data_IF_369031473206
#
_entry.id   IF_369031473206
#
_cell.length_a   1.000
_cell.length_b   1.000
_cell.length_c   1.000
_cell.angle_alpha   90.00
_cell.angle_beta   90.00
_cell.angle_gamma   90.00
#
_symmetry.space_group_name_H-M   'P 1'
#
loop_
_entity.id
_entity.type
_entity.pdbx_description
1 polymer ?
#
# COMPACT_ATOMS: atom_id res chain seq x y z
N UNK A 1 57.90 -54.37 -11.73
CA UNK A 1 57.88 -52.67 -11.27
C UNK A 1 56.70 -52.44 -11.31
N UNK A 2 56.70 -51.18 -10.32
CA UNK A 2 55.18 -50.34 -10.70
C UNK A 2 53.62 -51.22 -9.59
N UNK A 3 53.84 -50.65 -8.18
CA UNK A 3 52.72 -50.56 -7.40
C UNK A 3 51.31 -49.22 -7.85
N UNK A 4 50.25 -49.88 -7.97
CA UNK A 4 49.42 -48.59 -7.26
C UNK A 4 48.00 -49.53 -7.67
N UNK A 5 46.44 -48.92 -6.84
CA UNK A 5 46.64 -48.48 -5.26
C UNK A 5 44.69 -48.64 -5.17
N UNK A 6 44.26 -48.96 -4.09
CA UNK A 6 43.23 -49.42 -3.89
C UNK A 6 42.82 -47.56 -3.62
N UNK A 7 41.78 -47.34 -3.94
CA UNK A 7 40.98 -46.45 -3.88
C UNK A 7 39.21 -46.52 -3.46
N UNK A 8 38.90 -46.98 -2.41
CA UNK A 8 37.51 -47.37 -1.30
C UNK A 8 36.66 -46.08 -1.52
N UNK A 9 35.69 -45.86 -2.03
CA UNK A 9 34.94 -44.52 -2.49
C UNK A 9 33.62 -45.36 -1.41
N UNK A 10 33.47 -44.88 0.00
CA UNK A 10 32.39 -44.51 0.63
C UNK A 10 31.16 -43.77 0.11
N UNK A 11 30.13 -44.42 -0.61
CA UNK A 11 28.72 -43.92 -0.80
C UNK A 11 27.95 -43.23 0.12
N UNK A 12 28.62 -41.96 0.85
CA UNK A 12 27.81 -41.42 2.10
C UNK A 12 26.24 -41.16 1.33
N UNK A 13 25.60 -42.13 2.43
CA UNK A 13 24.08 -41.39 2.14
C UNK A 13 23.40 -40.50 2.65
N UNK A 14 23.62 -39.59 2.16
CA UNK A 14 22.90 -38.29 2.66
C UNK A 14 21.36 -38.12 2.78
N UNK A 15 21.50 -38.55 4.41
CA UNK A 15 19.94 -38.43 4.58
C UNK A 15 19.48 -36.92 4.65
N UNK A 16 18.93 -36.52 3.52
CA UNK A 16 18.20 -35.10 3.16
C UNK A 16 16.86 -34.96 4.11
N UNK A 17 17.48 -34.47 5.22
CA UNK A 17 16.27 -34.07 6.17
C UNK A 17 15.65 -33.08 5.41
N UNK A 18 13.98 -33.71 4.84
CA UNK A 18 13.24 -33.27 4.21
C UNK A 18 12.34 -32.92 5.22
N UNK A 19 12.74 -31.13 5.77
CA UNK A 19 11.83 -30.46 7.00
C UNK A 19 11.14 -30.02 5.76
N UNK A 20 9.94 -30.85 5.33
CA UNK A 20 8.68 -30.44 4.95
C UNK A 20 7.76 -29.14 6.30
N UNK A 21 8.35 -28.10 5.82
CA UNK A 21 7.29 -26.93 6.58
C UNK A 21 6.04 -27.35 6.10
N UNK A 22 5.08 -28.60 6.53
CA UNK A 22 3.63 -27.95 5.81
C UNK A 22 2.87 -26.73 5.85
N UNK A 23 3.18 -25.66 4.90
CA UNK A 23 2.78 -24.52 5.14
C UNK A 23 0.81 -25.31 4.84
N UNK A 24 0.15 -24.94 6.12
CA UNK A 24 -1.08 -25.08 6.68
C UNK A 24 -1.21 -24.22 5.43
N UNK A 25 -2.65 -25.32 4.98
CA UNK A 25 -3.81 -24.25 3.82
C UNK A 25 -4.53 -22.89 4.41
N UNK A 26 -3.38 -22.06 4.64
CA UNK A 26 -3.60 -20.81 5.12
C UNK A 26 -4.65 -19.76 3.87
N UNK A 27 -5.65 -19.05 3.79
CA UNK A 27 -5.89 -18.17 3.20
C UNK A 27 -5.02 -17.77 3.13
N UNK A 28 -4.46 -16.97 1.43
CA UNK A 28 -3.66 -16.20 1.23
C UNK A 28 -3.88 -15.26 1.11
N UNK A 29 -2.70 -13.88 1.94
CA UNK A 29 -3.15 -13.22 2.53
C UNK A 29 -3.95 -12.22 1.47
N UNK A 30 -4.73 -11.42 2.11
CA UNK A 30 -6.17 -10.43 1.50
C UNK A 30 -5.47 -8.55 1.69
N UNK A 31 -5.95 -7.61 0.78
CA UNK A 31 -5.75 -6.66 1.66
C UNK A 31 -6.96 -6.27 2.77
N UNK A 32 -8.46 -7.07 2.80
CA UNK A 32 -9.34 -6.87 3.59
C UNK A 32 -8.65 -7.19 5.20
N UNK A 33 -9.83 -6.09 5.48
CA UNK A 33 -9.45 -5.82 7.20
C UNK A 33 -8.57 -4.05 7.10
N UNK A 34 -8.32 -3.51 8.70
CA UNK A 34 -8.12 -2.19 8.79
C UNK A 34 -6.68 -2.15 8.75
N UNK A 35 -6.44 -0.64 8.55
CA UNK A 35 -5.37 -0.72 8.34
C UNK A 35 -4.79 0.69 8.83
N UNK A 36 -3.69 1.03 9.86
CA UNK A 36 -2.61 2.02 9.68
C UNK A 36 -1.89 2.41 8.48
N UNK A 37 -2.28 3.50 7.93
CA UNK A 37 -1.32 4.22 7.14
C UNK A 37 -0.82 5.24 6.65
N UNK A 38 0.51 5.55 6.63
CA UNK A 38 1.08 6.76 6.46
C UNK A 38 0.81 7.14 4.85
N UNK A 39 0.76 8.00 5.03
CA UNK A 39 0.76 9.05 3.67
C UNK A 39 1.62 10.02 3.50
N UNK A 40 2.72 9.97 2.02
CA UNK A 40 3.61 10.78 1.74
C UNK A 40 3.15 11.29 0.55
N UNK A 41 2.87 12.90 1.04
CA UNK A 41 2.45 13.67 -0.44
C UNK A 41 3.79 13.99 -1.24
N UNK A 42 3.72 14.06 -2.41
CA UNK A 42 4.84 13.99 -3.63
C UNK A 42 4.20 14.82 -4.60
N UNK A 43 5.67 15.59 -5.37
CA UNK A 43 5.20 16.63 -6.37
C UNK A 43 6.57 16.38 -7.56
N UNK A 44 6.09 17.30 -8.38
CA UNK A 44 7.23 17.41 -9.38
C UNK A 44 7.94 16.36 -10.06
N UNK A 45 7.46 15.04 -10.00
CA UNK A 45 8.31 14.03 -11.12
C UNK A 45 7.11 13.20 -12.22
N UNK A 46 7.50 12.36 -13.42
CA UNK A 46 6.88 11.66 -13.81
C UNK A 46 6.41 10.58 -13.35
N UNK A 47 7.60 9.74 -11.98
CA UNK A 47 6.93 9.01 -11.41
C UNK A 47 6.37 9.25 -9.81
N UNK A 48 5.62 8.89 -9.39
CA UNK A 48 5.22 9.27 -8.07
C UNK A 48 6.44 8.80 -7.26
N UNK A 49 7.00 7.49 -7.24
CA UNK A 49 7.62 6.77 -6.65
C UNK A 49 9.01 7.75 -6.27
N UNK A 50 9.70 8.76 -7.33
CA UNK A 50 10.50 9.25 -7.68
C UNK A 50 10.41 10.90 -7.62
N UNK A 51 9.23 11.07 -7.63
CA UNK A 51 8.74 12.52 -7.39
C UNK A 51 9.23 13.22 -5.62
N UNK A 52 9.52 14.64 -5.70
CA UNK A 52 9.70 15.18 -4.86
C UNK A 52 8.72 15.13 -3.71
N UNK A 53 9.47 15.02 -2.04
CA UNK A 53 8.34 14.83 -1.11
C UNK A 53 7.94 16.48 -0.69
N UNK A 54 6.61 16.85 -1.08
CA UNK A 54 6.19 17.37 -0.12
C UNK A 54 6.38 18.76 0.59
N UNK A 55 6.97 19.38 1.30
CA UNK A 55 7.27 19.67 2.68
C UNK A 55 6.42 19.87 3.54
N UNK A 56 6.37 19.90 4.87
CA UNK A 56 5.06 20.37 5.69
C UNK A 56 5.56 21.93 6.08
N UNK A 57 4.98 21.76 6.79
CA UNK A 57 4.34 23.68 7.11
C UNK A 57 5.88 24.05 7.85
N UNK A 58 6.61 23.53 8.28
CA UNK A 58 7.87 24.13 8.82
C UNK A 58 9.12 23.50 8.06
N UNK A 59 8.80 22.50 6.97
CA UNK A 59 10.33 22.11 6.09
C UNK A 59 10.74 21.04 6.58
N UNK A 60 9.70 19.90 7.43
CA UNK A 60 10.38 18.88 7.41
C UNK A 60 8.92 17.80 6.75
N UNK A 61 9.60 16.69 6.69
CA UNK A 61 8.77 15.66 5.38
C UNK A 61 7.02 15.73 6.09
N UNK A 62 6.24 15.18 5.33
CA UNK A 62 4.86 15.30 5.27
C UNK A 62 3.89 14.12 4.74
N UNK A 63 4.59 13.19 6.14
CA UNK A 63 3.99 11.64 6.20
C UNK A 63 2.73 12.21 7.18
N UNK A 64 1.37 11.73 6.77
CA UNK A 64 0.20 11.55 7.50
C UNK A 64 -0.08 10.71 7.64
N UNK A 65 -0.81 10.49 9.37
CA UNK A 65 -1.34 9.11 9.94
C UNK A 65 -2.92 9.21 8.76
N UNK A 66 -3.41 8.09 8.64
CA UNK A 66 -4.65 7.56 8.08
C UNK A 66 -5.02 5.97 8.35
N UNK A 67 -6.10 6.15 8.44
CA UNK A 67 -6.81 4.16 8.79
C UNK A 67 -7.14 3.67 7.72
N UNK A 68 -7.15 3.15 6.51
CA UNK A 68 -7.68 2.45 5.67
C UNK A 68 -8.66 1.05 6.00
N UNK A 69 -10.12 0.79 5.61
CA UNK A 69 -10.62 -0.07 5.88
C UNK A 69 -11.08 -0.81 4.32
N UNK A 70 -10.34 -1.96 4.23
CA UNK A 70 -10.97 -2.96 2.90
C UNK A 70 -12.06 -3.56 3.36
N UNK A 71 -13.17 -3.63 3.05
CA UNK A 71 -14.04 -4.53 3.27
C UNK A 71 -14.55 -5.48 1.87
N UNK A 72 -15.24 -6.56 2.42
CA UNK A 72 -15.46 -7.68 1.50
C UNK A 72 -16.20 -7.19 0.37
N UNK A 73 -16.25 -7.85 -0.67
CA UNK A 73 -17.16 -7.14 -1.71
C UNK A 73 -16.59 -5.68 -2.57
N UNK A 74 -15.50 -5.07 -2.27
CA UNK A 74 -14.54 -4.08 -2.86
C UNK A 74 -14.59 -2.74 -2.28
N UNK A 75 -15.25 -2.43 -1.20
CA UNK A 75 -15.52 -1.38 -0.50
C UNK A 75 -14.23 -0.67 0.36
N UNK A 76 -13.94 0.60 0.33
CA UNK A 76 -12.81 1.19 0.48
C UNK A 76 -13.61 2.32 1.60
N UNK A 77 -13.24 2.31 3.01
CA UNK A 77 -13.46 3.56 3.67
C UNK A 77 -12.17 3.95 4.04
N UNK A 78 -11.67 5.25 4.21
CA UNK A 78 -10.75 6.32 4.61
C UNK A 78 -10.82 7.28 5.72
N UNK A 79 -9.92 7.08 6.76
CA UNK A 79 -9.75 7.77 7.79
C UNK A 79 -9.03 8.89 7.68
N UNK A 80 -8.89 9.90 7.79
CA UNK A 80 -7.67 10.66 7.06
C UNK A 80 -7.60 11.60 8.68
N UNK A 81 -6.00 11.21 9.05
CA UNK A 81 -5.71 12.03 10.44
C UNK A 81 -5.62 13.03 10.09
N UNK A 82 -5.56 14.14 10.39
CA UNK A 82 -5.61 15.23 10.64
C UNK A 82 -5.88 16.16 11.92
N UNK A 83 -5.24 16.04 12.66
CA UNK A 83 -5.98 17.13 14.04
C UNK A 83 -6.60 18.19 13.79
N UNK A 84 -7.12 18.58 14.50
CA UNK A 84 -8.80 19.92 14.21
C UNK A 84 -7.87 20.59 13.99
N UNK A 85 -8.96 21.36 12.63
CA UNK A 85 -9.75 20.68 12.28
C UNK A 85 -9.10 19.94 10.84
N UNK A 86 -9.67 18.73 10.36
CA UNK A 86 -9.27 17.95 9.48
C UNK A 86 -10.63 18.49 8.64
N UNK A 87 -10.55 19.35 7.79
CA UNK A 87 -11.45 20.36 6.77
C UNK A 87 -11.82 19.14 5.75
N UNK A 88 -11.65 17.89 5.72
CA UNK A 88 -12.12 17.37 4.79
C UNK A 88 -13.73 16.05 5.69
N UNK A 89 -14.27 15.50 4.34
CA UNK A 89 -14.68 14.30 5.03
C UNK A 89 -14.14 13.60 5.10
N UNK A 90 -14.41 12.38 5.04
CA UNK A 90 -13.87 10.76 5.34
C UNK A 90 -13.82 10.60 4.05
N UNK A 91 -12.93 9.61 3.03
CA UNK A 91 -12.74 8.84 2.21
C UNK A 91 -13.67 7.69 1.96
N UNK A 92 -14.55 7.76 0.59
CA UNK A 92 -15.37 6.57 0.45
C UNK A 92 -14.76 6.29 -1.09
N UNK A 93 -14.68 4.75 -0.92
CA UNK A 93 -14.39 4.45 -2.63
C UNK A 93 -14.44 2.44 -2.62
N UNK A 94 -13.44 2.84 -3.66
CA UNK A 94 -13.62 1.30 -4.22
C UNK A 94 -12.16 0.78 -4.23
N UNK A 95 -11.96 -0.76 -4.21
CA UNK A 95 -11.01 -1.70 -4.10
C UNK A 95 -11.38 -2.89 -4.89
N UNK A 96 -10.07 -3.42 -6.00
CA UNK A 96 -9.75 -4.84 -6.45
C UNK A 96 -8.91 -5.06 -6.48
N UNK A 97 -8.49 -6.34 -6.73
CA UNK A 97 -7.18 -7.15 -7.12
C UNK A 97 -6.97 -6.62 -8.56
N UNK A 98 -5.43 -6.21 -8.40
CA UNK A 98 -4.90 -5.47 -9.99
C UNK A 98 -4.63 -6.79 -10.54
N UNK A 99 -4.97 -6.45 -11.71
CA UNK A 99 -5.01 -7.98 -12.67
C UNK A 99 -5.60 -9.56 -12.86
N UNK A 100 -5.50 -10.13 -13.55
CA UNK A 100 -5.96 -11.96 -13.13
C UNK A 100 -4.59 -12.46 -12.99
N UNK A 101 -3.77 -12.54 -13.25
CA UNK A 101 -2.43 -13.45 -13.22
C UNK A 101 -2.02 -13.71 -11.77
N UNK A 102 -1.79 -15.03 -11.31
CA UNK A 102 -1.29 -15.39 -9.97
C UNK A 102 0.18 -14.80 -9.39
N UNK A 103 1.26 -13.77 -10.87
CA UNK A 103 1.80 -12.97 -10.92
C UNK A 103 1.35 -11.81 -10.23
N UNK A 104 -0.14 -10.90 -10.34
CA UNK A 104 -0.65 -10.42 -9.68
C UNK A 104 -1.05 -10.36 -7.99
N UNK A 105 -1.27 -11.82 -7.57
CA UNK A 105 -1.48 -12.13 -6.30
C UNK A 105 -0.49 -10.50 -5.31
N UNK A 106 -1.42 -10.24 -4.22
CA UNK A 106 -1.06 -9.10 -3.28
C UNK A 106 -1.05 -7.96 -3.74
N UNK A 107 -1.26 -7.74 -5.26
CA UNK A 107 -1.31 -6.62 -5.94
C UNK A 107 -3.17 -6.29 -6.21
N UNK A 108 -3.29 -4.25 -6.09
CA UNK A 108 -4.59 -4.21 -5.64
C UNK A 108 -4.33 -2.84 -6.25
N UNK A 109 -6.02 -2.10 -6.80
CA UNK A 109 -5.93 -0.91 -7.25
C UNK A 109 -7.05 -0.33 -6.48
N UNK A 110 -7.25 0.79 -6.03
CA UNK A 110 -8.05 1.43 -5.19
C UNK A 110 -8.66 2.87 -6.33
N UNK A 111 -9.70 3.49 -5.77
CA UNK A 111 -10.49 4.40 -5.91
C UNK A 111 -11.23 5.16 -5.35
N UNK A 112 -10.64 6.31 -4.29
CA UNK A 112 -11.86 6.83 -3.41
C UNK A 112 -12.28 8.35 -3.61
N UNK A 113 -12.90 9.04 -2.80
CA UNK A 113 -12.86 10.53 -3.05
C UNK A 113 -13.27 11.32 -1.63
N UNK A 114 -12.88 12.14 -1.48
CA UNK A 114 -13.13 12.95 -0.10
C UNK A 114 -13.71 14.38 -0.77
N UNK A 115 -14.32 15.24 0.05
CA UNK A 115 -14.39 16.72 0.08
C UNK A 115 -13.66 17.32 1.16
N UNK A 116 -13.01 18.66 0.80
CA UNK A 116 -12.77 19.49 1.38
C UNK A 116 -13.27 20.42 2.27
N UNK A 117 -12.68 21.15 2.46
CA UNK A 117 -13.55 22.83 3.20
C UNK A 117 -12.28 23.34 3.99
N UNK A 118 -12.86 24.89 3.62
CA UNK A 118 -12.13 26.04 3.81
C UNK A 118 -12.21 26.30 5.24
N UNK A 119 -11.43 27.22 5.99
CA UNK A 119 -11.22 28.17 6.90
C UNK A 119 -13.03 28.34 7.61
N UNK A 120 -13.84 28.43 6.67
CA UNK A 120 -15.71 28.99 7.31
C UNK A 120 -15.66 27.44 7.33
N UNK A 121 -15.52 26.30 6.98
CA UNK A 121 -16.29 25.14 6.50
C UNK A 121 -17.22 24.92 5.24
N UNK A 122 -16.44 25.90 4.36
CA UNK A 122 -17.41 26.11 2.95
C UNK A 122 -16.54 24.73 2.26
N UNK A 123 -17.52 24.18 1.64
CA UNK A 123 -16.89 23.29 1.00
C UNK A 123 -15.80 24.23 -0.13
N UNK A 124 -14.49 23.56 -0.43
CA UNK A 124 -13.84 24.18 -1.36
C UNK A 124 -13.14 23.40 -2.42
N UNK A 125 -13.43 22.20 -2.32
CA UNK A 125 -12.83 20.81 -3.15
C UNK A 125 -13.13 19.49 -3.14
N UNK A 126 -12.98 18.75 -4.42
CA UNK A 126 -13.12 17.49 -4.25
C UNK A 126 -11.95 17.02 -4.76
N UNK A 127 -11.44 16.06 -3.74
CA UNK A 127 -10.25 15.06 -4.47
C UNK A 127 -11.14 13.66 -4.84
N UNK A 128 -10.46 13.54 -6.22
CA UNK A 128 -10.29 12.17 -6.79
C UNK A 128 -8.91 11.13 -6.40
N UNK A 129 -9.06 9.97 -5.65
CA UNK A 129 -7.57 9.26 -5.40
C UNK A 129 -7.62 8.13 -6.21
N UNK A 130 -6.42 8.00 -6.78
CA UNK A 130 -7.02 6.50 -7.52
C UNK A 130 -5.00 5.70 -7.19
N UNK A 131 -5.05 4.32 -6.52
CA UNK A 131 -3.77 3.83 -6.08
C UNK A 131 -3.33 2.50 -7.00
N UNK A 132 -2.21 2.40 -6.72
CA UNK A 132 -1.99 0.69 -6.76
C UNK A 132 -0.72 0.64 -5.47
N UNK A 133 -2.14 -0.19 -5.25
CA UNK A 133 -1.15 -1.04 -3.47
C UNK A 133 -0.24 -2.60 -3.78
N UNK A 134 0.43 -2.84 -3.30
CA UNK A 134 1.63 -4.17 -3.03
C UNK A 134 1.05 -4.81 -1.35
N UNK A 135 0.71 -6.19 -1.20
CA UNK A 135 0.88 -6.15 0.22
C UNK A 135 2.22 -7.31 0.30
N UNK A 136 2.64 -7.17 1.21
CA UNK A 136 4.00 -8.11 1.71
C UNK A 136 3.55 -9.21 1.48
N UNK A 137 4.81 -10.36 1.75
CA UNK A 137 4.19 -12.02 1.45
C UNK A 137 3.23 -12.43 2.84
N UNK A 138 3.98 -11.71 4.40
CA UNK A 138 3.35 -11.67 5.32
C UNK A 138 1.86 -11.50 5.75
N UNK A 139 1.13 -10.37 4.97
CA UNK A 139 -0.20 -10.21 4.68
C UNK A 139 0.05 -9.05 6.09
N UNK A 140 0.96 -8.56 6.39
CA UNK A 140 0.54 -7.50 7.76
C UNK A 140 1.22 -5.78 6.92
N UNK A 141 2.32 -5.93 6.22
CA UNK A 141 2.28 -4.87 5.75
C UNK A 141 2.10 -4.64 4.18
N UNK A 142 1.74 -3.19 3.73
CA UNK A 142 1.90 -2.59 2.51
C UNK A 142 2.38 -1.72 2.27
N UNK A 143 2.35 -1.22 0.78
CA UNK A 143 3.36 0.03 0.40
C UNK A 143 2.15 -0.05 -0.86
N UNK A 144 1.73 1.42 -0.91
CA UNK A 144 1.41 1.54 -2.57
C UNK A 144 2.34 2.83 -2.94
N UNK A 145 1.78 3.51 -4.23
CA UNK A 145 1.37 4.82 -4.65
C UNK A 145 -0.10 5.59 -5.14
N UNK A 146 0.05 6.32 -5.35
CA UNK A 146 -1.52 7.46 -5.38
C UNK A 146 -1.19 8.47 -6.00
N UNK A 147 -2.43 8.86 -6.83
CA UNK A 147 -2.39 9.89 -7.93
C UNK A 147 -3.37 10.71 -7.25
N UNK A 148 -3.64 12.27 -7.18
CA UNK A 148 -4.83 12.71 -6.81
C UNK A 148 -4.71 13.84 -7.60
N UNK A 149 -6.29 14.31 -7.67
CA UNK A 149 -6.80 15.51 -8.01
C UNK A 149 -7.76 16.17 -7.49
N UNK A 150 -7.15 17.05 -7.15
CA UNK A 150 -8.13 18.36 -6.33
C UNK A 150 -8.61 18.96 -7.42
N UNK A 151 -10.41 19.08 -7.19
CA UNK A 151 -10.95 19.60 -8.57
C UNK A 151 -11.55 21.17 -7.53
N UNK A 152 -11.15 22.30 -7.66
CA UNK A 152 -12.31 23.41 -7.32
C UNK A 152 -13.64 23.56 -7.87
N UNK A 153 -14.24 23.95 -6.50
CA UNK A 153 -15.52 24.67 -7.16
C UNK A 153 -16.18 25.39 -8.50
N UNK A 154 -14.50 25.78 -9.36
CA UNK A 154 -14.65 26.25 -10.54
C UNK A 154 -13.92 25.47 -11.60
N UNK A 155 -14.44 24.42 -11.03
CA UNK A 155 -13.88 22.99 -11.84
C UNK A 155 -12.27 23.56 -12.36
N UNK A 156 -11.56 23.81 -11.65
CA UNK A 156 -10.02 23.84 -11.84
C UNK A 156 -9.95 22.40 -11.55
N UNK A 157 -8.24 21.51 -12.14
CA UNK A 157 -7.74 20.42 -11.89
C UNK A 157 -6.41 20.10 -10.95
N UNK A 158 -5.93 20.12 -10.10
CA UNK A 158 -4.50 20.17 -9.85
C UNK A 158 -4.21 18.81 -9.37
N UNK A 159 -3.02 18.07 -10.45
CA UNK A 159 -2.46 16.57 -10.06
C UNK A 159 -1.27 16.64 -9.00
N UNK A 160 -1.36 15.64 -7.99
CA UNK A 160 -0.38 15.38 -6.90
C UNK A 160 0.02 14.01 -7.19
N UNK A 161 0.54 13.38 -6.17
CA UNK A 161 0.73 12.13 -5.60
C UNK A 161 1.11 12.05 -4.31
N UNK A 162 1.02 11.24 -3.97
CA UNK A 162 1.87 10.17 -2.48
C UNK A 162 2.22 9.06 -2.77
N UNK A 163 2.82 8.69 -2.32
CA UNK A 163 3.52 7.31 -1.45
C UNK A 163 2.88 6.99 -0.45
N UNK A 164 2.43 5.22 -0.40
CA UNK A 164 1.80 5.02 1.10
C UNK A 164 2.32 3.78 1.63
N UNK A 165 2.67 3.92 2.72
CA UNK A 165 2.73 2.52 3.55
C UNK A 165 2.13 2.67 4.57
N UNK A 166 1.82 1.02 4.99
CA UNK A 166 0.35 0.21 5.98
C UNK A 166 0.91 -0.52 6.49
N UNK A 167 0.55 -0.54 7.71
CA UNK A 167 0.33 -1.87 8.89
C UNK A 167 -0.85 -2.10 9.27
N UNK A 168 -1.32 -3.27 9.10
CA UNK A 168 -2.65 -3.85 9.34
C UNK A 168 -2.22 -3.67 11.27
N UNK A 169 -3.49 -4.04 11.25
CA UNK A 169 -3.97 -3.64 12.59
C UNK A 169 -4.81 -5.05 12.99
N UNK A 170 -4.63 -5.28 14.02
CA UNK A 170 -4.50 -6.75 14.17
C UNK A 170 -5.24 -6.54 16.23
N UNK A 171 -5.89 -7.77 16.46
CA UNK A 171 -6.36 -8.03 17.96
C UNK A 171 -4.90 -8.83 18.64
#
# INVERSE_FOLDING_TARGET
MNKLALLTCCAAVGLSSHTGTALAGGKKPTIEGAWEIVVTLRQNGPDCSTAEIIPGGNGAANPFPTFYSYHEGGLLSEYGSRASPAHRTPGAGVWRQAGKRKSDAGKYAIRYTFLTFDGSELQDARIDVRGDISLAAGGDKLTGVARYVRTDLSGNAVPFCSTIDGTRITF
#
